data_IF_121568558544
#
_entry.id   IF_121568558544
#
_cell.length_a   1.000
_cell.length_b   1.000
_cell.length_c   1.000
_cell.angle_alpha   90.00
_cell.angle_beta   90.00
_cell.angle_gamma   90.00
#
_symmetry.space_group_name_H-M   'P 1'
#
loop_
_entity.id
_entity.type
_entity.pdbx_description
1 polymer ?
#
# COMPACT_ATOMS: atom_id res chain seq x y z
N UNK A 1 -11.67 20.49 4.71
CA UNK A 1 -11.13 20.29 6.56
C UNK A 1 -10.00 19.51 6.85
N UNK A 2 -9.55 20.02 7.47
CA UNK A 2 -8.39 18.72 7.53
C UNK A 2 -9.00 17.58 8.02
N UNK A 3 -8.17 16.43 7.44
CA UNK A 3 -9.12 14.91 8.06
C UNK A 3 -8.35 14.62 9.79
N UNK A 4 -9.83 14.44 10.16
CA UNK A 4 -9.58 14.23 11.50
C UNK A 4 -8.42 12.76 11.93
N UNK A 5 -7.20 13.33 12.74
CA UNK A 5 -6.30 11.94 12.52
C UNK A 5 -6.53 10.71 13.79
N UNK A 6 -7.25 10.38 12.84
CA UNK A 6 -7.73 8.97 14.18
C UNK A 6 -6.24 7.86 14.47
N UNK A 7 -6.11 7.74 15.98
CA UNK A 7 -5.16 7.34 16.02
C UNK A 7 -5.88 5.70 16.88
N UNK A 8 -5.12 4.40 17.14
CA UNK A 8 -5.73 3.35 17.31
C UNK A 8 -4.96 2.85 18.00
N UNK A 9 -5.38 2.39 19.52
CA UNK A 9 -4.91 1.83 20.19
C UNK A 9 -5.64 0.21 20.72
N UNK A 10 -4.45 -0.33 20.36
CA UNK A 10 -5.10 -2.23 20.33
C UNK A 10 -4.40 -2.53 22.18
N UNK A 11 -5.79 -2.91 22.96
CA UNK A 11 -5.54 -3.59 24.04
C UNK A 11 -5.57 -4.82 24.09
N UNK A 12 -4.21 -5.31 24.50
CA UNK A 12 -4.26 -6.83 24.77
C UNK A 12 -4.17 -7.06 26.16
N UNK A 13 -5.03 -8.07 26.38
CA UNK A 13 -6.05 -8.18 28.06
C UNK A 13 -5.36 -9.74 28.09
N UNK A 14 -5.54 -10.30 29.49
CA UNK A 14 -5.41 -11.64 29.43
C UNK A 14 -6.41 -11.68 30.83
N UNK A 15 -7.18 -12.94 30.93
CA UNK A 15 -8.05 -13.37 31.79
C UNK A 15 -7.85 -14.13 33.10
N UNK A 16 -7.12 -14.59 33.01
CA UNK A 16 -6.25 -15.13 34.64
C UNK A 16 -6.20 -14.32 35.37
N UNK A 17 -6.12 -13.32 35.68
CA UNK A 17 -5.87 -13.00 37.07
C UNK A 17 -7.48 -12.21 37.23
N UNK A 18 -7.32 -11.36 38.32
CA UNK A 18 -8.85 -10.48 38.95
C UNK A 18 -9.29 -9.79 37.84
N UNK A 19 -10.57 -9.65 37.28
CA UNK A 19 -10.53 -8.60 36.65
C UNK A 19 -11.09 -7.25 36.86
N UNK A 20 -11.30 -7.37 37.76
CA UNK A 20 -11.31 -5.93 38.79
C UNK A 20 -10.24 -5.19 38.91
N UNK A 21 -9.46 -6.04 39.27
CA UNK A 21 -7.58 -4.94 39.29
C UNK A 21 -6.80 -4.85 37.64
N UNK A 22 -7.30 -6.25 37.12
CA UNK A 22 -6.64 -6.24 36.03
C UNK A 22 -7.39 -5.52 34.45
N UNK A 23 -8.04 -7.01 33.92
CA UNK A 23 -9.02 -6.60 32.74
C UNK A 23 -10.17 -5.14 32.51
N UNK A 24 -10.89 -5.36 33.55
CA UNK A 24 -11.82 -4.16 33.92
C UNK A 24 -11.26 -2.61 34.29
N UNK A 25 -10.45 -3.04 34.84
CA UNK A 25 -9.53 -1.58 35.47
C UNK A 25 -8.84 -0.80 34.59
N UNK A 26 -7.48 -1.93 33.94
CA UNK A 26 -6.98 -1.24 32.89
C UNK A 26 -8.04 -1.12 31.83
N UNK A 27 -8.94 -1.28 31.28
CA UNK A 27 -9.73 -0.89 30.12
C UNK A 27 -10.65 0.27 30.87
N UNK A 28 -11.03 0.59 31.56
CA UNK A 28 -11.61 1.77 32.26
C UNK A 28 -10.55 3.26 31.97
N UNK A 29 -9.72 2.62 32.73
CA UNK A 29 -8.36 3.22 32.97
C UNK A 29 -8.07 3.69 31.43
N UNK A 30 -7.90 2.88 30.15
CA UNK A 30 -7.55 3.13 29.05
C UNK A 30 -8.46 4.04 28.60
N UNK A 31 -9.52 4.16 28.36
CA UNK A 31 -10.77 4.77 28.31
C UNK A 31 -10.56 6.33 28.80
N UNK A 32 -10.21 6.24 30.06
CA UNK A 32 -10.56 7.54 30.81
C UNK A 32 -8.66 8.43 30.40
N UNK A 33 -8.16 7.67 29.54
CA UNK A 33 -6.52 8.17 29.84
C UNK A 33 -6.59 8.59 28.20
N UNK A 34 -7.31 7.65 27.15
CA UNK A 34 -7.48 8.17 25.69
C UNK A 34 -8.29 9.53 25.74
N UNK A 35 -9.33 9.84 26.65
CA UNK A 35 -10.04 11.02 26.46
C UNK A 35 -9.12 12.00 26.90
N UNK A 36 -7.89 12.11 28.16
CA UNK A 36 -7.61 12.91 28.23
C UNK A 36 -5.96 13.08 27.45
N UNK A 37 -5.45 12.23 26.47
CA UNK A 37 -5.04 12.44 25.69
C UNK A 37 -5.23 13.33 24.36
N UNK A 38 -6.46 12.84 24.39
CA UNK A 38 -7.27 13.66 23.45
C UNK A 38 -7.08 15.61 23.47
N UNK A 39 -7.66 15.43 24.95
CA UNK A 39 -7.78 17.10 25.32
C UNK A 39 -6.14 17.46 25.49
N UNK A 40 -5.26 17.07 25.92
CA UNK A 40 -3.66 17.52 26.23
C UNK A 40 -3.06 17.34 24.65
N UNK A 41 -3.91 16.60 23.86
CA UNK A 41 -3.44 16.96 22.36
C UNK A 41 -3.90 17.76 21.41
N UNK A 42 -5.14 18.64 21.97
CA UNK A 42 -6.31 19.39 21.26
C UNK A 42 -5.77 19.95 20.06
N UNK A 43 -4.42 20.51 19.94
CA UNK A 43 -4.05 21.25 18.38
C UNK A 43 -3.74 20.68 17.58
N UNK A 44 -3.93 19.31 17.54
CA UNK A 44 -3.73 18.27 16.39
C UNK A 44 -4.85 17.20 15.60
N UNK A 45 -5.96 18.01 16.14
CA UNK A 45 -7.59 17.40 15.62
C UNK A 45 -7.27 15.77 15.70
N UNK A 46 -7.11 15.41 16.71
CA UNK A 46 -6.95 14.24 17.34
C UNK A 46 -8.34 13.54 17.99
N UNK A 47 -8.19 11.88 17.01
CA UNK A 47 -9.43 11.49 18.08
C UNK A 47 -8.65 9.60 18.25
N UNK A 48 -9.01 9.27 19.73
CA UNK A 48 -8.48 7.87 19.71
C UNK A 48 -9.49 6.88 20.14
N UNK A 49 -9.29 5.50 19.27
CA UNK A 49 -10.09 4.26 19.75
C UNK A 49 -8.91 3.55 19.98
N UNK A 50 -9.90 2.87 20.96
CA UNK A 50 -9.32 1.51 21.62
C UNK A 50 -9.97 0.54 20.88
N UNK A 51 -8.83 -0.25 20.25
CA UNK A 51 -9.54 -1.76 19.70
C UNK A 51 -9.15 -3.08 20.65
N UNK A 52 -9.79 -3.94 20.48
CA UNK A 52 -9.59 -5.34 21.20
C UNK A 52 -10.13 -6.72 20.48
N UNK A 53 -9.80 -7.71 20.58
CA UNK A 53 -9.82 -8.82 19.96
C UNK A 53 -10.65 -8.81 19.27
N UNK A 54 -11.50 -9.34 18.75
CA UNK A 54 -12.37 -9.12 17.69
C UNK A 54 -13.89 -8.21 17.13
N UNK A 55 -13.27 -7.42 18.23
CA UNK A 55 -15.04 -6.38 18.49
C UNK A 55 -14.58 -5.44 17.09
N UNK A 56 -15.74 -4.67 16.41
CA UNK A 56 -16.00 -4.43 15.38
C UNK A 56 -15.62 -5.15 14.18
N UNK A 57 -15.83 -6.44 14.45
CA UNK A 57 -15.65 -7.60 13.15
C UNK A 57 -17.32 -8.22 12.31
N UNK A 58 -17.02 -8.42 11.45
CA UNK A 58 -18.88 -8.50 11.32
C UNK A 58 -18.67 -10.00 11.05
N UNK A 59 -19.27 -11.15 11.15
CA UNK A 59 -19.53 -12.23 10.48
C UNK A 59 -18.76 -13.12 11.74
N UNK A 60 -18.14 -14.65 10.89
CA UNK A 60 -17.70 -15.60 12.12
C UNK A 60 -15.98 -15.42 11.33
N UNK A 61 -15.10 -14.34 11.64
CA UNK A 61 -13.74 -14.44 11.87
C UNK A 61 -12.90 -15.42 12.02
N UNK A 62 -11.84 -15.92 11.03
CA UNK A 62 -10.76 -16.38 12.00
C UNK A 62 -9.94 -15.43 13.07
N UNK A 63 -10.00 -15.50 14.23
CA UNK A 63 -10.18 -15.35 15.62
C UNK A 63 -8.51 -14.58 15.40
N UNK A 64 -7.51 -15.79 15.70
CA UNK A 64 -5.81 -15.23 15.62
C UNK A 64 -5.73 -14.11 14.59
N UNK A 65 -6.46 -14.46 13.40
CA UNK A 65 -5.53 -13.81 12.04
C UNK A 65 -6.49 -12.25 12.28
N UNK A 66 -7.42 -12.27 12.73
CA UNK A 66 -8.47 -10.95 12.75
C UNK A 66 -7.58 -10.12 13.74
N UNK A 67 -6.99 -11.01 15.03
CA UNK A 67 -6.26 -10.73 15.98
C UNK A 67 -4.73 -9.26 15.58
N UNK A 68 -4.23 -10.43 14.81
CA UNK A 68 -2.94 -9.76 14.12
C UNK A 68 -3.15 -8.92 12.85
N UNK A 69 -4.23 -8.72 12.79
CA UNK A 69 -4.31 -8.10 11.26
C UNK A 69 -4.79 -6.70 12.29
N UNK A 70 -5.41 -6.69 13.43
CA UNK A 70 -5.75 -5.19 14.27
C UNK A 70 -4.48 -4.36 14.54
N UNK A 71 -3.86 -5.55 15.03
CA UNK A 71 -2.13 -4.94 15.62
C UNK A 71 -1.44 -4.59 14.61
N UNK A 72 -1.56 -5.25 13.59
CA UNK A 72 -0.40 -4.93 12.66
C UNK A 72 -0.38 -3.14 11.99
N UNK A 73 -2.53 -2.96 11.89
CA UNK A 73 -2.72 -1.45 11.58
C UNK A 73 -3.02 -1.00 12.76
N UNK A 74 -2.38 -0.93 14.06
CA UNK A 74 -2.64 0.19 14.97
C UNK A 74 -1.35 1.11 15.11
N UNK A 75 -1.69 1.92 16.25
CA UNK A 75 -0.60 2.91 16.37
C UNK A 75 0.25 2.73 17.83
N UNK A 76 -0.46 2.32 18.53
CA UNK A 76 -0.06 2.14 19.87
C UNK A 76 -0.68 0.55 20.52
N UNK A 77 0.28 -0.19 20.87
CA UNK A 77 -0.23 -1.57 21.50
C UNK A 77 0.02 -1.43 23.50
N UNK A 78 -0.57 -1.75 23.65
CA UNK A 78 -1.12 -2.07 25.43
C UNK A 78 -1.24 -3.18 25.54
N UNK A 79 -0.40 -3.64 26.70
CA UNK A 79 -0.75 -4.84 27.03
C UNK A 79 -0.48 -5.51 28.52
N UNK A 80 -1.28 -6.25 28.96
CA UNK A 80 -1.14 -6.77 30.56
C UNK A 80 -0.03 -7.82 30.54
N UNK A 81 1.35 -7.70 31.09
CA UNK A 81 1.96 -8.97 31.08
C UNK A 81 2.42 -9.28 32.54
N UNK A 82 1.59 -8.94 33.56
CA UNK A 82 1.58 -9.21 34.87
C UNK A 82 1.48 -10.96 34.73
N UNK A 83 2.71 -11.59 35.86
CA UNK A 83 3.24 -13.05 35.61
C UNK A 83 1.61 -13.76 35.97
N UNK A 84 0.94 -14.55 35.68
CA UNK A 84 0.23 -16.19 35.83
C UNK A 84 0.39 -17.34 36.00
N UNK A 85 1.92 -17.20 36.17
CA UNK A 85 2.76 -18.67 37.00
C UNK A 85 3.78 -17.68 36.92
N UNK A 86 3.99 -18.07 38.45
CA UNK A 86 4.89 -17.53 39.44
C UNK A 86 6.13 -18.59 39.48
N UNK A 87 7.31 -18.13 39.04
CA UNK A 87 8.62 -18.75 39.44
C UNK A 87 8.52 -19.79 40.91
N UNK A 88 8.90 -21.20 40.44
CA UNK A 88 8.91 -22.06 42.24
C UNK A 88 10.05 -22.82 41.71
N UNK A 89 10.42 -23.72 42.38
CA UNK A 89 11.41 -24.85 42.93
C UNK A 89 11.31 -25.57 41.57
N UNK A 90 10.02 -26.37 40.76
CA UNK A 90 9.69 -26.85 39.66
C UNK A 90 9.59 -25.84 38.41
N UNK A 91 9.56 -24.36 38.19
CA UNK A 91 9.25 -23.70 37.35
C UNK A 91 10.31 -22.38 37.62
N UNK A 92 11.06 -22.37 37.16
CA UNK A 92 12.66 -21.52 37.74
C UNK A 92 11.91 -20.44 36.92
N UNK A 93 11.08 -20.14 35.99
CA UNK A 93 10.77 -19.11 34.91
C UNK A 93 9.12 -18.33 35.55
N UNK A 94 8.85 -17.30 35.95
CA UNK A 94 7.69 -16.59 35.78
C UNK A 94 6.97 -16.25 34.16
N UNK A 95 5.86 -16.80 34.01
CA UNK A 95 5.28 -16.38 32.83
C UNK A 95 3.68 -15.62 33.03
N UNK A 96 3.57 -14.68 31.82
CA UNK A 96 2.11 -13.90 31.72
C UNK A 96 1.46 -14.78 30.67
N UNK A 97 0.52 -14.60 30.59
CA UNK A 97 -0.47 -15.01 29.43
C UNK A 97 0.36 -15.57 28.30
N UNK A 98 0.14 -16.88 27.98
CA UNK A 98 0.64 -16.65 26.22
C UNK A 98 0.20 -16.31 24.82
N UNK A 99 -0.91 -15.95 25.23
CA UNK A 99 -1.80 -14.80 23.91
C UNK A 99 -1.24 -13.79 24.28
N UNK A 100 -1.23 -13.24 25.21
CA UNK A 100 -0.97 -11.93 25.35
C UNK A 100 0.90 -11.59 24.50
N UNK A 101 1.55 -12.81 25.43
CA UNK A 101 3.05 -12.61 24.75
C UNK A 101 3.16 -13.09 23.08
N UNK A 102 2.56 -13.51 22.99
CA UNK A 102 2.46 -13.87 21.71
C UNK A 102 2.04 -12.60 20.69
N UNK A 103 0.83 -12.16 21.01
CA UNK A 103 0.51 -10.78 20.62
C UNK A 103 1.29 -9.97 20.30
N UNK A 104 2.09 -9.58 22.07
CA UNK A 104 3.25 -8.52 21.82
C UNK A 104 4.78 -8.81 21.02
N UNK A 105 5.10 -10.02 20.69
CA UNK A 105 5.80 -10.27 19.80
C UNK A 105 5.35 -9.99 18.49
N UNK A 106 4.47 -10.18 18.25
CA UNK A 106 3.92 -9.61 16.95
C UNK A 106 3.67 -8.51 16.84
N UNK A 107 3.29 -7.39 17.87
CA UNK A 107 3.22 -6.29 18.00
C UNK A 107 4.53 -5.43 17.90
N UNK A 108 5.38 -6.00 18.68
CA UNK A 108 6.92 -5.30 18.14
C UNK A 108 7.50 -5.53 17.34
N UNK A 109 7.24 -6.71 16.14
CA UNK A 109 8.27 -7.13 14.51
C UNK A 109 7.08 -6.13 14.10
N UNK A 110 5.88 -5.36 14.31
CA UNK A 110 4.83 -4.42 13.68
C UNK A 110 5.43 -3.51 13.69
N UNK A 111 5.06 -2.91 15.04
CA UNK A 111 4.52 -1.57 15.36
C UNK A 111 6.12 -0.95 16.11
N UNK A 112 7.20 -2.24 16.82
CA UNK A 112 8.43 -1.27 16.87
C UNK A 112 8.02 -1.16 18.79
N UNK A 113 9.15 -1.43 19.72
CA UNK A 113 8.80 -1.67 20.83
C UNK A 113 8.72 -0.25 21.64
N UNK A 114 9.14 1.04 20.47
CA UNK A 114 8.57 2.83 20.81
C UNK A 114 7.29 3.10 20.81
N UNK A 115 6.48 1.92 20.47
CA UNK A 115 5.13 2.21 20.53
C UNK A 115 3.94 1.41 21.50
N UNK A 116 5.04 0.31 22.03
CA UNK A 116 4.71 -0.81 22.99
C UNK A 116 4.56 -0.25 24.30
N UNK A 117 3.25 -0.26 25.21
CA UNK A 117 2.97 -0.08 26.71
C UNK A 117 2.90 -1.61 27.33
N UNK A 118 3.78 -1.56 28.35
CA UNK A 118 3.73 -2.90 28.74
C UNK A 118 3.70 -2.87 30.80
N UNK A 119 2.77 -3.35 30.75
CA UNK A 119 1.20 -2.93 32.05
C UNK A 119 1.85 -4.24 32.72
N UNK A 120 2.19 -4.14 33.95
CA UNK A 120 2.45 -4.69 35.27
C UNK A 120 1.68 -4.55 36.57
N UNK A 121 1.18 -5.11 37.22
CA UNK A 121 0.17 -5.37 38.67
C UNK A 121 1.21 -5.85 39.49
N UNK A 122 1.92 -4.80 40.19
CA UNK A 122 2.40 -5.36 41.51
C UNK A 122 2.02 -5.99 42.45
N UNK A 123 0.06 -5.90 42.43
CA UNK A 123 -0.14 -6.85 43.60
C UNK A 123 -0.28 -8.41 43.11
N UNK A 124 0.37 -8.81 41.93
CA UNK A 124 0.50 -10.04 41.62
C UNK A 124 1.57 -10.51 41.41
N UNK A 125 2.63 -9.69 41.33
CA UNK A 125 3.93 -9.95 41.32
C UNK A 125 5.60 -9.38 42.10
N UNK A 126 6.50 -9.94 42.32
CA UNK A 126 7.41 -8.60 42.48
C UNK A 126 8.31 -8.29 41.12
N UNK A 127 8.21 -6.63 41.24
CA UNK A 127 8.12 -6.20 40.13
C UNK A 127 9.67 -5.32 39.93
N UNK A 128 10.82 -5.61 39.66
CA UNK A 128 11.21 -5.84 38.14
C UNK A 128 11.21 -7.75 37.95
N UNK A 129 11.45 -8.05 39.52
CA UNK A 129 12.12 -9.71 39.47
C UNK A 129 11.51 -10.84 38.92
N UNK A 130 9.75 -10.52 38.91
CA UNK A 130 8.69 -11.25 38.61
C UNK A 130 8.67 -10.89 37.14
N UNK A 131 9.15 -9.62 36.13
CA UNK A 131 9.04 -9.64 34.75
C UNK A 131 9.35 -10.59 33.88
N UNK A 132 8.16 -11.51 33.09
CA UNK A 132 9.10 -12.64 31.85
C UNK A 132 10.22 -12.17 30.90
N UNK A 133 11.34 -13.19 31.02
CA UNK A 133 12.43 -12.91 30.48
C UNK A 133 12.59 -12.09 29.10
N UNK A 134 11.63 -12.79 28.44
CA UNK A 134 11.45 -12.31 26.89
C UNK A 134 11.32 -10.83 26.54
N UNK A 135 11.52 -9.85 27.93
CA UNK A 135 11.10 -8.46 27.69
C UNK A 135 11.72 -7.86 28.83
N UNK A 136 12.51 -8.40 29.80
CA UNK A 136 13.01 -8.01 30.91
C UNK A 136 13.64 -6.26 31.23
N UNK A 137 14.40 -6.63 29.70
CA UNK A 137 15.20 -5.30 29.28
C UNK A 137 14.83 -4.08 28.94
N UNK A 138 12.89 -4.22 28.60
CA UNK A 138 12.51 -3.11 28.13
C UNK A 138 11.56 -2.82 29.22
N UNK A 139 11.13 -1.48 29.32
CA UNK A 139 10.46 -0.39 30.06
C UNK A 139 9.01 -0.93 30.00
N UNK A 140 8.96 -1.83 30.99
CA UNK A 140 7.77 -2.11 32.01
C UNK A 140 6.89 -0.97 32.80
N UNK A 141 5.71 -0.99 33.07
CA UNK A 141 5.43 0.27 33.48
C UNK A 141 4.36 -0.49 35.30
N UNK A 142 4.92 -0.35 35.91
CA UNK A 142 4.34 -0.89 37.19
C UNK A 142 3.31 0.00 37.66
N UNK A 143 2.17 -0.68 37.81
CA UNK A 143 0.63 -0.25 38.56
C UNK A 143 0.49 -1.33 39.84
N UNK A 144 -0.37 -0.27 40.71
CA UNK A 144 -0.57 -1.79 41.98
C UNK A 144 -2.22 -1.17 42.30
N UNK A 145 -2.99 -2.39 41.94
CA UNK A 145 -4.05 -2.87 42.28
C UNK A 145 -4.36 -4.00 42.86
N UNK A 146 -5.15 -3.34 44.09
CA UNK A 146 -5.54 -5.18 44.99
C UNK A 146 -6.81 -5.26 45.52
N UNK A 147 -7.69 -6.10 44.82
CA UNK A 147 -8.69 -6.25 45.05
C UNK A 147 -9.43 -6.05 46.39
N UNK A 148 -8.81 -6.00 47.79
CA UNK A 148 -9.23 -4.73 49.07
C UNK A 148 -8.98 -3.55 48.95
N UNK A 149 -8.43 -2.89 47.85
CA UNK A 149 -8.15 -1.78 48.06
C UNK A 149 -9.36 -1.18 46.63
N UNK A 150 -9.77 -1.74 46.15
CA UNK A 150 -10.26 -1.77 44.52
C UNK A 150 -11.83 -0.16 45.27
N UNK A 151 -11.18 0.98 44.50
CA UNK A 151 -12.02 2.42 45.34
C UNK A 151 -13.13 2.25 44.72
N UNK A 152 -14.27 2.84 45.40
CA UNK A 152 -15.80 2.52 45.26
C UNK A 152 -15.84 4.30 44.31
N UNK A 153 -14.93 4.78 44.01
CA UNK A 153 -14.83 6.14 42.78
C UNK A 153 -13.32 6.61 42.97
N UNK A 154 -13.04 6.49 41.59
CA UNK A 154 -11.63 7.61 41.37
C UNK A 154 -10.35 7.15 41.57
N UNK A 155 -10.60 5.37 41.65
CA UNK A 155 -9.30 4.51 42.28
C UNK A 155 -7.85 4.29 41.27
N UNK A 156 -8.65 4.87 40.03
CA UNK A 156 -7.63 4.23 38.83
C UNK A 156 -6.59 5.42 38.49
N UNK A 157 -6.80 6.63 39.15
CA UNK A 157 -5.84 7.87 39.25
C UNK A 157 -4.37 7.63 38.89
N UNK A 158 -3.73 7.02 39.11
CA UNK A 158 -2.46 6.50 39.05
C UNK A 158 -2.19 5.73 38.09
N UNK A 159 -3.00 4.76 37.28
CA UNK A 159 -2.91 4.10 36.21
C UNK A 159 -3.55 4.81 35.00
N UNK A 160 -4.59 5.59 35.51
CA UNK A 160 -5.12 6.57 34.28
C UNK A 160 -3.80 7.45 34.04
N UNK A 161 -3.26 8.49 35.10
CA UNK A 161 -2.32 9.23 34.48
C UNK A 161 -1.14 8.84 33.50
N UNK A 162 -0.51 7.00 34.33
CA UNK A 162 0.37 6.43 33.41
C UNK A 162 -0.03 6.02 32.00
N UNK A 163 -1.35 5.65 32.10
CA UNK A 163 -1.66 5.47 30.14
C UNK A 163 -1.61 7.00 29.42
N UNK A 164 -2.00 7.62 30.13
CA UNK A 164 -2.69 9.09 29.56
C UNK A 164 -1.01 9.33 29.45
N UNK A 165 0.01 9.73 29.89
CA UNK A 165 1.67 10.25 29.83
C UNK A 165 2.15 9.07 28.87
N UNK A 166 1.97 7.83 28.69
CA UNK A 166 2.65 7.00 27.81
C UNK A 166 2.18 7.07 26.22
N UNK A 167 0.01 7.46 26.51
CA UNK A 167 -0.19 7.35 25.07
C UNK A 167 0.52 9.03 24.52
N UNK A 168 0.01 9.77 25.41
CA UNK A 168 0.85 11.11 25.21
C UNK A 168 2.18 10.81 24.11
N UNK A 169 3.26 10.34 24.96
CA UNK A 169 4.56 10.21 24.57
C UNK A 169 4.76 10.01 23.26
N UNK A 170 4.12 8.74 22.64
CA UNK A 170 4.04 7.94 21.41
C UNK A 170 3.40 8.91 20.35
N UNK A 171 2.45 9.18 21.11
CA UNK A 171 1.52 10.17 19.71
C UNK A 171 2.71 11.78 19.52
N UNK A 172 3.27 12.03 20.40
CA UNK A 172 4.03 13.09 20.06
C UNK A 172 5.35 12.76 19.77
N UNK A 173 5.93 11.58 20.09
CA UNK A 173 7.26 11.40 19.34
C UNK A 173 7.34 10.61 17.95
N UNK A 174 6.04 10.30 17.83
CA UNK A 174 5.53 9.42 16.77
C UNK A 174 7.04 8.59 15.87
N UNK A 175 7.42 7.49 16.54
CA UNK A 175 8.62 6.65 16.61
C UNK A 175 8.27 5.96 15.40
N UNK A 176 9.04 6.06 14.02
CA UNK A 176 8.58 5.29 13.20
C UNK A 176 8.85 4.10 13.46
N UNK A 177 8.09 2.94 12.55
CA UNK A 177 7.66 1.58 12.75
C UNK A 177 8.50 0.77 12.31
N UNK A 178 8.93 -0.52 12.92
CA UNK A 178 10.49 -1.16 11.89
C UNK A 178 10.02 -1.22 10.38
N UNK A 179 9.24 -1.23 9.97
CA UNK A 179 8.66 -1.17 8.02
C UNK A 179 9.40 0.46 7.91
N UNK A 180 9.23 1.00 8.29
CA UNK A 180 9.61 2.48 7.65
C UNK A 180 11.02 3.08 8.37
N UNK A 181 11.65 1.64 9.12
CA UNK A 181 13.16 1.99 9.46
C UNK A 181 13.89 1.21 9.25
N UNK A 182 13.10 -0.17 8.22
CA UNK A 182 13.70 -0.52 7.56
C UNK A 182 14.22 -0.26 6.50
N UNK A 183 15.79 0.04 5.62
CA UNK A 183 15.87 0.06 4.40
C UNK A 183 15.28 -1.26 3.73
N UNK A 184 14.57 -0.75 2.74
CA UNK A 184 14.23 -2.00 1.73
C UNK A 184 14.83 -2.51 1.09
N UNK A 185 14.73 -4.10 1.26
CA UNK A 185 15.40 -4.74 0.55
C UNK A 185 16.17 -4.77 -0.65
N UNK A 186 17.35 -4.63 -1.41
CA UNK A 186 17.51 -4.38 -2.96
C UNK A 186 16.51 -4.98 -3.71
N UNK A 187 15.64 -5.91 -3.59
CA UNK A 187 14.81 -6.90 -3.70
C UNK A 187 13.72 -5.99 -3.92
N UNK A 188 13.07 -5.08 -2.81
CA UNK A 188 11.97 -4.17 -2.79
C UNK A 188 12.34 -2.89 -3.39
N UNK A 189 13.16 -2.75 -3.40
CA UNK A 189 13.60 -1.29 -3.37
C UNK A 189 13.47 -1.58 -5.48
N UNK A 190 14.38 -2.37 -5.91
CA UNK A 190 14.43 -2.76 -7.22
C UNK A 190 12.78 -2.66 -7.91
N UNK A 191 12.01 -3.82 -7.24
CA UNK A 191 10.61 -3.93 -7.32
C UNK A 191 9.71 -2.65 -7.19
N UNK A 192 9.90 -1.61 -6.44
CA UNK A 192 9.25 -0.28 -6.20
C UNK A 192 10.12 0.67 -7.43
N UNK A 193 11.05 0.35 -7.97
CA UNK A 193 11.54 1.21 -8.98
C UNK A 193 10.81 0.52 -10.62
N UNK A 194 10.78 -1.10 -10.47
CA UNK A 194 10.20 -1.63 -11.47
C UNK A 194 8.25 -0.93 -11.91
N UNK A 195 7.99 -1.26 -10.44
CA UNK A 195 6.61 -0.01 -10.29
C UNK A 195 6.46 0.95 -10.87
N UNK A 196 7.57 2.00 -10.71
CA UNK A 196 7.17 3.28 -10.22
C UNK A 196 7.43 4.01 -12.61
N UNK A 197 8.65 2.80 -12.76
CA UNK A 197 8.80 3.05 -14.10
C UNK A 197 7.92 2.45 -15.22
N UNK A 198 7.35 1.16 -14.68
CA UNK A 198 6.40 0.68 -15.17
C UNK A 198 4.75 1.40 -15.72
N UNK A 199 4.59 2.12 -14.33
CA UNK A 199 3.35 3.05 -14.17
C UNK A 199 3.81 4.25 -15.19
N UNK A 200 4.80 4.92 -15.12
CA UNK A 200 5.28 6.31 -16.19
C UNK A 200 5.15 5.54 -17.44
N UNK A 201 5.90 4.31 -17.83
CA UNK A 201 5.20 3.69 -19.50
C UNK A 201 3.95 3.99 -19.93
N UNK A 202 2.67 2.91 -19.16
CA UNK A 202 1.66 2.76 -18.97
C UNK A 202 0.87 3.92 -19.15
N UNK A 203 0.89 4.88 -18.68
CA UNK A 203 0.64 6.53 -18.49
C UNK A 203 0.59 6.76 -20.26
N UNK A 204 1.23 6.03 -21.09
CA UNK A 204 1.56 6.56 -22.52
C UNK A 204 0.62 5.73 -23.59
N UNK A 205 0.09 4.57 -23.04
CA UNK A 205 -0.97 3.48 -23.66
C UNK A 205 -2.05 3.84 -23.46
N UNK A 206 -3.29 3.72 -24.63
CA UNK A 206 -4.57 3.84 -24.13
C UNK A 206 -5.38 2.42 -24.96
N UNK A 207 -5.45 1.78 -24.22
CA UNK A 207 -6.08 0.26 -24.65
C UNK A 207 -6.64 0.37 -26.03
N UNK A 208 -7.71 0.81 -25.36
CA UNK A 208 -9.14 0.56 -27.13
C UNK A 208 -8.33 1.40 -28.21
N UNK A 209 -7.58 2.40 -28.04
CA UNK A 209 -6.92 2.88 -29.24
C UNK A 209 -6.23 2.12 -29.94
N UNK A 210 -5.28 1.60 -29.59
CA UNK A 210 -4.24 0.33 -29.79
C UNK A 210 -4.62 -1.02 -30.32
N UNK A 211 -6.10 -1.37 -29.50
CA UNK A 211 -6.88 -2.35 -30.09
C UNK A 211 -7.33 -2.05 -31.25
N UNK A 212 -8.32 -0.76 -31.72
CA UNK A 212 -8.48 -0.27 -33.09
C UNK A 212 -7.55 -0.33 -33.69
N UNK A 213 -6.63 0.29 -33.45
CA UNK A 213 -5.21 -0.05 -34.92
C UNK A 213 -5.25 -1.69 -34.98
N UNK A 214 -4.84 -2.41 -34.02
CA UNK A 214 -4.46 -3.46 -34.63
C UNK A 214 -5.98 -3.95 -35.48
N UNK A 215 -6.99 -3.90 -35.48
CA UNK A 215 -8.45 -4.13 -36.00
C UNK A 215 -8.40 -3.73 -37.05
N UNK A 216 -7.76 -2.19 -37.73
CA UNK A 216 -7.89 -1.72 -38.86
C UNK A 216 -6.91 -1.47 -39.29
N UNK A 217 -5.75 -1.84 -38.76
CA UNK A 217 -4.26 -1.61 -39.73
C UNK A 217 -4.35 -3.23 -40.63
N UNK A 218 -3.41 -3.12 -41.82
CA UNK A 218 -3.02 -1.62 -42.64
C UNK A 218 -3.96 -1.06 -42.85
N UNK A 219 -5.23 -0.94 -43.47
CA UNK A 219 -6.26 -0.32 -43.98
C UNK A 219 -6.38 1.40 -43.49
N UNK A 220 -6.10 1.50 -42.34
CA UNK A 220 -6.90 2.69 -41.56
C UNK A 220 -6.23 2.91 -40.11
N UNK A 221 -5.42 3.86 -39.98
CA UNK A 221 -4.67 4.07 -38.64
C UNK A 221 -5.05 5.23 -38.13
N UNK A 222 -5.90 5.12 -37.09
CA UNK A 222 -5.95 6.07 -36.30
C UNK A 222 -5.04 7.09 -35.66
N UNK A 223 -5.58 8.20 -36.02
CA UNK A 223 -4.52 9.44 -35.77
C UNK A 223 -3.92 9.55 -34.50
N UNK A 224 -4.34 9.08 -33.10
CA UNK A 224 -4.69 9.08 -31.69
C UNK A 224 -3.50 7.80 -31.49
N UNK A 225 -3.29 7.09 -32.10
CA UNK A 225 -2.47 6.12 -32.32
C UNK A 225 -0.61 6.47 -32.25
N UNK A 226 -0.42 7.36 -32.95
CA UNK A 226 1.01 7.96 -32.94
C UNK A 226 1.04 8.62 -32.20
N UNK A 227 0.41 9.32 -31.18
CA UNK A 227 0.60 10.03 -29.74
C UNK A 227 0.50 9.11 -29.14
N UNK A 228 0.00 8.02 -28.38
CA UNK A 228 0.42 7.03 -27.81
C UNK A 228 1.84 6.58 -27.91
N UNK A 229 2.10 6.15 -29.40
CA UNK A 229 3.08 5.53 -29.45
C UNK A 229 4.26 6.44 -29.47
N UNK A 230 4.17 7.49 -29.75
CA UNK A 230 4.89 8.84 -29.50
C UNK A 230 5.63 8.63 -28.04
N UNK A 231 4.66 8.84 -27.09
CA UNK A 231 5.03 8.72 -25.92
C UNK A 231 5.19 7.86 -25.27
N UNK A 232 4.60 6.72 -25.57
CA UNK A 232 5.17 4.67 -25.12
C UNK A 232 7.19 5.11 -25.53
N UNK A 233 7.10 5.43 -26.77
CA UNK A 233 8.45 5.45 -27.56
C UNK A 233 9.23 6.51 -26.57
N UNK A 234 9.05 7.40 -26.58
CA UNK A 234 9.54 8.69 -25.37
C UNK A 234 9.96 7.92 -24.21
N UNK A 235 8.97 6.99 -23.31
CA UNK A 235 9.25 6.90 -22.18
C UNK A 235 10.45 5.52 -22.40
N UNK A 236 10.01 4.96 -23.16
CA UNK A 236 11.21 3.77 -23.28
C UNK A 236 12.43 3.99 -24.06
N UNK A 237 12.76 5.31 -24.63
CA UNK A 237 13.96 4.98 -24.86
C UNK A 237 14.67 5.95 -23.96
N UNK A 238 14.13 6.57 -22.95
CA UNK A 238 15.03 7.44 -22.03
C UNK A 238 15.54 7.09 -21.08
N UNK A 239 16.61 7.73 -21.29
CA UNK A 239 18.04 7.94 -20.17
C UNK A 239 17.49 7.11 -18.81
N UNK A 240 16.70 7.54 -18.44
CA UNK A 240 15.76 7.47 -16.62
C UNK A 240 15.06 6.22 -16.78
N UNK A 241 14.91 5.83 -17.60
CA UNK A 241 14.08 4.61 -17.95
C UNK A 241 14.52 2.88 -17.69
N UNK A 242 14.09 2.60 -16.47
CA UNK A 242 15.07 1.16 -16.46
C UNK A 242 13.74 0.40 -15.62
N UNK A 243 14.10 -1.22 -16.35
CA UNK A 243 13.18 -1.97 -15.57
C UNK A 243 14.32 -3.46 -15.04
N UNK A 244 14.02 -3.47 -13.97
CA UNK A 244 15.28 -4.71 -13.03
C UNK A 244 14.56 -5.75 -13.15
N UNK A 245 13.08 -5.90 -13.52
CA UNK A 245 12.61 -7.38 -14.19
C UNK A 245 13.15 -7.34 -15.65
N UNK A 246 13.96 -8.52 -16.09
CA UNK A 246 14.40 -8.81 -17.25
C UNK A 246 13.01 -9.45 -18.51
N UNK A 247 12.48 -9.94 -17.31
CA UNK A 247 11.20 -10.83 -18.70
C UNK A 247 10.31 -9.75 -18.41
N UNK A 248 9.92 -8.89 -17.97
CA UNK A 248 9.29 -7.74 -17.78
C UNK A 248 9.69 -6.71 -18.94
N UNK A 249 10.97 -6.34 -18.79
CA UNK A 249 11.57 -5.90 -20.07
C UNK A 249 11.28 -6.33 -21.30
N UNK A 250 11.60 -7.96 -21.63
CA UNK A 250 11.34 -8.16 -22.91
C UNK A 250 10.15 -8.05 -23.21
N UNK A 251 9.76 -8.16 -23.23
CA UNK A 251 7.85 -8.17 -22.79
C UNK A 251 7.48 -6.52 -23.91
N UNK A 252 8.54 -5.64 -22.81
CA UNK A 252 7.66 -4.22 -23.10
C UNK A 252 8.69 -3.48 -24.37
N UNK A 253 9.88 -4.46 -24.77
CA UNK A 253 10.64 -4.15 -26.03
C UNK A 253 9.97 -5.14 -26.99
N UNK A 254 9.36 -6.29 -27.20
CA UNK A 254 8.85 -6.67 -27.90
C UNK A 254 7.28 -5.86 -28.55
N UNK A 255 6.16 -5.28 -27.44
CA UNK A 255 5.57 -3.93 -27.60
C UNK A 255 5.85 -3.27 -28.87
N UNK A 256 7.48 -2.36 -28.19
CA UNK A 256 7.97 -1.52 -28.23
C UNK A 256 8.45 -1.77 -30.14
N UNK A 257 9.24 -2.82 -30.34
CA UNK A 257 9.61 -3.36 -31.58
C UNK A 257 8.37 -3.76 -32.93
N UNK A 258 7.21 -4.22 -32.47
CA UNK A 258 6.27 -4.69 -32.92
C UNK A 258 5.50 -2.88 -33.31
N UNK A 259 4.88 -2.15 -32.21
CA UNK A 259 4.55 -1.24 -32.42
C UNK A 259 4.98 -0.32 -33.35
N UNK A 260 6.39 0.41 -33.07
CA UNK A 260 7.22 0.78 -34.41
C UNK A 260 6.95 0.51 -35.71
N UNK A 261 7.15 -0.74 -35.90
CA UNK A 261 6.60 -1.51 -36.97
C UNK A 261 5.55 -1.08 -38.09
N UNK A 262 4.53 -1.19 -37.31
CA UNK A 262 2.90 -0.78 -37.61
C UNK A 262 2.86 0.67 -38.34
N UNK A 263 3.96 1.66 -37.43
CA UNK A 263 3.82 3.02 -37.48
C UNK A 263 4.50 3.65 -38.72
N UNK A 264 5.87 2.58 -38.80
CA UNK A 264 7.05 3.01 -39.95
C UNK A 264 6.68 3.09 -41.15
N UNK A 265 5.55 3.42 -41.60
CA UNK A 265 5.12 3.50 -43.23
C UNK A 265 4.40 4.39 -43.71
N UNK A 266 4.45 5.50 -42.71
CA UNK A 266 3.63 6.87 -42.82
C UNK A 266 3.50 7.72 -44.37
N UNK A 267 4.90 7.37 -45.15
CA UNK A 267 4.63 7.86 -46.25
C UNK A 267 3.25 7.31 -47.65
N UNK A 268 2.76 6.05 -46.64
CA UNK A 268 2.00 5.51 -47.51
C UNK A 268 0.80 5.44 -47.21
N UNK A 269 0.34 6.45 -46.46
CA UNK A 269 -0.78 6.98 -45.32
C UNK A 269 -0.96 8.31 -45.61
N UNK A 270 -2.26 8.74 -46.33
CA UNK A 270 -2.95 9.91 -46.52
C UNK A 270 -3.98 10.17 -45.55
N UNK A 271 -4.00 11.45 -44.96
CA UNK A 271 -4.66 12.05 -43.77
C UNK A 271 -5.92 11.75 -44.48
N UNK A 272 -6.89 11.86 -43.74
CA UNK A 272 -8.68 12.36 -44.33
C UNK A 272 -8.79 13.61 -44.13
N UNK A 273 -9.16 13.84 -45.64
CA UNK A 273 -9.81 15.90 -45.23
C UNK A 273 -10.74 16.00 -43.86
N UNK A 274 -10.22 16.19 -42.91
CA UNK A 274 -11.94 16.47 -41.72
C UNK A 274 -11.81 15.10 -40.85
N UNK A 275 -11.25 14.52 -41.26
CA UNK A 275 -10.76 12.87 -40.35
C UNK A 275 -9.50 13.03 -38.80
N UNK A 276 -9.80 11.97 -38.59
CA UNK A 276 -8.87 11.66 -37.62
C UNK A 276 -8.51 10.49 -37.28
N UNK A 277 -7.93 10.24 -38.46
CA UNK A 277 -7.08 9.14 -39.21
C UNK A 277 -6.75 8.99 -40.46
N UNK A 278 -5.84 7.93 -40.80
CA UNK A 278 -4.88 8.19 -41.84
C UNK A 278 -5.61 7.12 -42.84
N UNK A 279 -5.24 7.02 -44.44
CA UNK A 279 -5.88 5.61 -44.88
C UNK A 279 -4.46 5.19 -45.16
N UNK A 280 -4.59 4.09 -45.85
CA UNK A 280 -3.20 3.20 -46.71
C UNK A 280 -3.90 3.99 -47.83
N UNK A 281 -2.87 4.81 -48.92
CA UNK A 281 -3.33 5.28 -50.36
C UNK A 281 -2.67 3.80 -51.04
N UNK A 282 -3.45 3.20 -52.03
CA UNK A 282 -3.18 2.63 -53.17
C UNK A 282 -4.29 3.75 -54.24
N UNK A 283 -3.49 3.63 -55.54
CA UNK A 283 -4.15 4.24 -56.70
C UNK A 283 -5.41 3.16 -57.19
N UNK A 284 -6.53 3.56 -57.53
CA UNK A 284 -7.94 2.57 -57.57
C UNK A 284 -7.06 2.47 -58.77
N UNK A 285 -6.49 2.39 -59.82
CA UNK A 285 -6.62 1.96 -61.10
C UNK A 285 -4.96 1.16 -62.17
N UNK A 286 -4.52 0.88 -61.21
CA UNK A 286 -3.06 0.11 -60.82
C UNK A 286 -3.06 -0.88 -59.88
N UNK A 287 -2.25 -1.81 -60.70
CA UNK A 287 -1.71 -3.06 -59.53
C UNK A 287 -0.73 -2.30 -58.60
N UNK A 288 -0.50 -3.10 -57.50
CA UNK A 288 0.03 -2.96 -56.58
C UNK A 288 2.22 -2.92 -56.82
N UNK A 289 2.36 -1.81 -56.11
CA UNK A 289 3.84 -2.06 -56.68
C UNK A 289 4.41 -2.65 -55.74
N UNK A 290 5.86 -3.80 -55.76
CA UNK A 290 6.66 -4.78 -54.96
C UNK A 290 6.90 -3.84 -53.42
N UNK A 291 6.72 -2.33 -53.60
CA UNK A 291 7.41 -2.09 -52.53
C UNK A 291 6.00 -1.70 -51.48
N UNK A 292 4.83 -1.09 -52.17
CA UNK A 292 3.44 -1.49 -51.57
C UNK A 292 3.00 -2.90 -50.98
N UNK A 293 2.87 -3.72 -51.34
CA UNK A 293 2.66 -5.05 -50.96
C UNK A 293 3.93 -6.08 -49.74
N UNK A 294 5.19 -5.58 -49.90
CA UNK A 294 6.14 -5.42 -49.10
C UNK A 294 5.50 -4.61 -47.93
N UNK A 295 5.27 -3.29 -47.65
CA UNK A 295 5.11 -2.29 -46.29
C UNK A 295 3.67 -3.09 -46.23
N UNK A 296 2.86 -3.21 -46.77
CA UNK A 296 1.38 -4.31 -46.33
C UNK A 296 1.60 -5.06 -45.66
N UNK A 297 2.33 -6.22 -45.73
CA UNK A 297 3.03 -7.30 -45.65
C UNK A 297 3.65 -7.01 -44.23
N UNK A 298 4.03 -6.27 -44.19
CA UNK A 298 5.43 -6.18 -43.04
C UNK A 298 4.45 -5.37 -41.94
N UNK A 299 3.21 -4.15 -41.97
CA UNK A 299 2.23 -3.95 -40.83
C UNK A 299 1.39 -4.98 -40.36
N UNK A 300 1.47 -6.43 -41.17
CA UNK A 300 0.09 -6.91 -41.37
C UNK A 300 1.12 -8.10 -40.10
N UNK A 301 1.89 -8.47 -40.13
CA UNK A 301 2.93 -8.93 -39.90
C UNK A 301 2.93 -8.05 -38.24
N UNK A 302 3.53 -7.14 -38.50
CA UNK A 302 3.70 -6.03 -36.81
C UNK A 302 2.38 -6.11 -36.21
N UNK A 303 1.36 -6.15 -36.68
CA UNK A 303 0.22 -6.15 -36.11
C UNK A 303 0.01 -7.29 -35.47
N UNK A 304 -0.06 -8.46 -36.19
CA UNK A 304 -0.05 -10.06 -35.29
C UNK A 304 1.09 -10.18 -33.64
N UNK A 305 2.10 -9.54 -34.25
CA UNK A 305 3.35 -9.57 -33.51
C UNK A 305 3.35 -8.69 -32.10
N UNK A 306 2.60 -7.33 -32.62
CA UNK A 306 1.85 -6.67 -31.38
C UNK A 306 1.13 -7.14 -30.55
N UNK A 307 -0.23 -7.42 -31.39
CA UNK A 307 -1.29 -8.49 -30.87
C UNK A 307 -0.59 -9.39 -29.86
N UNK A 308 0.09 -10.06 -29.83
CA UNK A 308 0.40 -11.36 -29.21
C UNK A 308 1.32 -10.46 -27.92
N UNK A 309 2.25 -9.70 -28.38
CA UNK A 309 2.83 -9.29 -27.18
C UNK A 309 2.27 -8.70 -26.11
N UNK A 310 1.01 -8.03 -26.99
CA UNK A 310 0.76 -7.41 -25.56
C UNK A 310 -0.56 -8.62 -24.65
N UNK A 311 -0.97 -9.36 -25.58
CA UNK A 311 -1.45 -10.35 -24.59
C UNK A 311 -0.40 -10.85 -23.04
N UNK A 312 0.55 -11.11 -23.99
CA UNK A 312 1.78 -11.71 -23.37
C UNK A 312 2.05 -10.91 -22.05
N UNK A 313 2.21 -9.55 -22.59
CA UNK A 313 3.03 -8.70 -21.33
C UNK A 313 1.55 -8.07 -20.73
N UNK A 314 0.46 -8.09 -21.04
CA UNK A 314 -0.60 -7.70 -20.11
C UNK A 314 -1.10 -9.19 -18.59
N UNK A 315 -0.98 -10.29 -18.88
CA UNK A 315 -0.80 -11.57 -18.48
C UNK A 315 0.58 -11.39 -17.65
N UNK A 316 1.37 -11.23 -17.97
CA UNK A 316 2.55 -11.22 -17.12
C UNK A 316 2.55 -9.84 -16.23
N UNK A 317 1.93 -8.76 -16.08
CA UNK A 317 1.40 -7.51 -15.40
C UNK A 317 0.53 -8.00 -14.48
N UNK A 318 -0.58 -8.46 -14.56
CA UNK A 318 -1.72 -8.49 -13.67
C UNK A 318 -1.35 -10.35 -13.02
N UNK A 319 -0.10 -10.74 -13.42
CA UNK A 319 0.05 -12.16 -12.59
C UNK A 319 1.20 -11.51 -11.86
N UNK A 320 2.08 -10.93 -11.84
CA UNK A 320 3.41 -10.51 -11.54
C UNK A 320 3.64 -9.21 -10.66
N UNK A 321 2.38 -8.36 -11.13
CA UNK A 321 2.93 -6.58 -11.43
C UNK A 321 1.30 -6.18 -10.30
N UNK A 322 0.55 -6.66 -9.32
CA UNK A 322 -0.47 -6.73 -8.33
C UNK A 322 -0.68 -4.81 -7.97
N UNK A 323 0.37 -4.29 -7.76
CA UNK A 323 0.73 -2.89 -7.82
C UNK A 323 -0.58 -2.22 -8.51
N UNK A 324 -0.16 -2.55 -10.09
CA UNK A 324 -0.14 -1.86 -11.29
C UNK A 324 -1.90 -2.00 -11.49
N UNK A 325 -2.21 -1.20 -11.31
CA UNK A 325 -3.76 -1.32 -12.35
C UNK A 325 -3.95 -0.32 -13.65
N UNK A 326 -4.32 -1.54 -14.27
CA UNK A 326 -4.08 -0.69 -15.75
C UNK A 326 -5.50 0.00 -15.97
N UNK A 327 -6.29 0.19 -15.66
CA UNK A 327 -7.98 0.08 -15.51
C UNK A 327 -7.61 2.18 -15.21
N UNK A 328 -7.15 2.28 -14.19
CA UNK A 328 -6.75 3.17 -13.93
C UNK A 328 -5.54 3.98 -14.57
N UNK A 329 -4.11 3.28 -15.05
CA UNK A 329 -3.45 4.09 -15.74
C UNK A 329 -3.97 4.43 -17.39
N UNK A 330 -5.25 3.37 -18.11
CA UNK A 330 -6.32 3.91 -19.07
C UNK A 330 -6.87 4.90 -19.42
N UNK A 331 -7.65 5.39 -18.20
CA UNK A 331 -8.27 6.69 -17.42
C UNK A 331 -7.16 8.12 -17.56
N UNK A 332 -5.62 7.73 -16.78
CA UNK A 332 -4.83 8.81 -16.80
C UNK A 332 -4.36 8.78 -18.06
N UNK A 333 -3.93 8.42 -18.95
CA UNK A 333 -3.62 8.36 -20.06
C UNK A 333 -4.40 8.92 -21.10
N UNK A 334 -6.01 8.69 -21.00
CA UNK A 334 -6.78 9.03 -22.13
C UNK A 334 -7.14 10.61 -21.45
N UNK A 335 -6.95 10.46 -20.03
CA UNK A 335 -7.51 12.28 -19.73
C UNK A 335 -6.07 13.33 -20.42
N UNK A 336 -4.87 12.55 -20.43
CA UNK A 336 -3.69 13.51 -20.62
C UNK A 336 -3.59 13.56 -22.30
N UNK A 337 -4.40 12.71 -22.78
CA UNK A 337 -4.45 13.21 -24.11
C UNK A 337 -5.52 13.66 -24.78
N UNK A 338 -6.60 14.19 -23.78
CA UNK A 338 -7.82 15.17 -24.09
C UNK A 338 -7.17 16.50 -23.83
N UNK A 339 -6.51 16.68 -22.69
CA UNK A 339 -5.98 17.70 -21.93
C UNK A 339 -4.75 18.43 -23.18
N UNK A 340 -4.05 17.70 -23.55
CA UNK A 340 -3.42 17.91 -24.92
C UNK A 340 -3.70 18.70 -25.76
N UNK A 341 -4.75 17.58 -26.18
CA UNK A 341 -5.67 18.45 -27.76
C UNK A 341 -6.15 19.79 -26.82
N UNK A 342 -6.69 19.67 -26.07
CA UNK A 342 -7.31 21.26 -25.36
C UNK A 342 -6.49 22.66 -25.79
N UNK A 343 -5.32 22.20 -24.76
CA UNK A 343 -3.95 23.08 -25.03
C UNK A 343 -3.42 23.10 -26.57
N UNK A 344 -3.63 22.64 -27.10
CA UNK A 344 -3.37 22.41 -28.29
C UNK A 344 -3.78 23.68 -29.42
N UNK A 345 -5.34 22.86 -29.71
CA UNK A 345 -6.04 23.70 -29.94
C UNK A 345 -6.02 25.21 -29.67
N UNK A 346 -6.47 25.95 -28.09
CA UNK A 346 -6.11 26.98 -27.64
C UNK A 346 -4.74 27.38 -28.27
N UNK A 347 -3.89 27.14 -28.11
CA UNK A 347 -2.91 27.63 -28.59
C UNK A 347 -2.76 27.82 -30.41
N UNK A 348 -3.35 27.08 -31.32
CA UNK A 348 -3.69 27.57 -31.98
C UNK A 348 -4.54 28.55 -32.51
N UNK A 349 -5.24 28.61 -31.90
CA UNK A 349 -6.42 29.54 -31.67
C UNK A 349 -5.30 31.10 -31.02
N UNK A 350 -4.82 31.31 -30.32
CA UNK A 350 -4.19 32.30 -30.03
C UNK A 350 -3.20 33.10 -31.16
N UNK A 351 -2.66 31.80 -32.29
CA UNK A 351 -1.82 32.92 -33.30
C UNK A 351 -2.88 32.61 -34.64
N UNK A 352 -4.03 32.67 -34.70
CA UNK A 352 -4.99 33.41 -35.46
C UNK A 352 -5.41 34.66 -35.11
#
# INVERSE_FOLDING_TARGET
MPDEIEIVVFYSWQSDLPKTTNLQAIRTALRTASSNAEADLSDREISIRIDEATKRTSGSPNIPDTILRKIAVSDIFVCDVTPIYKASAGHPKSSANPNVIFELGYAVAQLGWDRVVLLFNESFGAFPQDLPFDFDRHRASPYKLAEASVPKKGGYAPLIVLLTEAIVAVIRDDPKKPSEMSQLTPEQTRRQRDVKNLRWLLENIHWPTLEQHIDEAPKVMPARVLHFYEGFHGVRTAKLFHIFDNDLLALIDAIHSAWSRTTSFGTRYERVVGGDHYIFTVPPNRAWTKDEEKAWAAIERGIKDLHKAIEDFLRYVRTNYLEIDIDELNEISWKRYVQFHQEFEKSIARRK
#
